data_IF_331763088967
#
_entry.id   IF_331763088967
#
_cell.length_a   1.000
_cell.length_b   1.000
_cell.length_c   1.000
_cell.angle_alpha   90.00
_cell.angle_beta   90.00
_cell.angle_gamma   90.00
#
_symmetry.space_group_name_H-M   'P 1'
#
loop_
_entity.id
_entity.type
_entity.pdbx_description
1 polymer ?
#
# COMPACT_ATOMS: atom_id res chain seq x y z
N UNK A 1 28.13 2.35 9.50
CA UNK A 1 26.90 1.21 9.98
C UNK A 1 26.18 1.75 8.53
N UNK A 2 25.68 0.26 7.21
CA UNK A 2 26.06 0.41 5.47
C UNK A 2 24.17 0.80 6.42
N UNK A 3 23.33 1.92 5.58
CA UNK A 3 21.94 1.70 5.15
C UNK A 3 21.48 0.53 4.40
N UNK A 4 20.86 -0.71 4.51
CA UNK A 4 20.42 -1.43 3.41
C UNK A 4 19.54 -0.27 2.91
N UNK A 5 19.54 -0.02 1.66
CA UNK A 5 18.27 0.52 0.62
C UNK A 5 17.29 -0.13 0.81
N UNK A 6 16.05 -0.62 1.44
CA UNK A 6 15.17 -1.77 0.73
C UNK A 6 14.84 -1.21 -0.81
N UNK A 7 15.27 -1.24 -1.58
CA UNK A 7 14.66 -1.48 -3.09
C UNK A 7 13.03 -1.49 -3.04
N UNK A 8 12.51 -0.54 -3.39
CA UNK A 8 11.09 -1.13 -3.91
C UNK A 8 11.24 -1.70 -5.42
N UNK A 9 10.94 -2.29 -5.64
CA UNK A 9 10.62 -3.13 -6.54
C UNK A 9 9.76 -2.75 -7.62
N UNK A 10 10.22 -1.92 -9.11
CA UNK A 10 9.57 -1.33 -9.85
C UNK A 10 9.26 -2.34 -11.03
N UNK A 11 8.18 -2.88 -11.68
CA UNK A 11 7.90 -3.37 -12.84
C UNK A 11 6.93 -1.71 -13.89
N UNK A 12 7.97 -1.17 -14.64
CA UNK A 12 7.37 0.11 -15.17
C UNK A 12 6.64 -0.64 -16.80
N UNK A 13 5.71 0.53 -16.93
CA UNK A 13 5.40 0.67 -18.10
C UNK A 13 5.61 -0.23 -19.18
N UNK A 14 4.91 -0.67 -20.05
CA UNK A 14 5.53 -1.23 -21.29
C UNK A 14 6.47 -2.63 -20.82
N UNK A 15 6.08 -2.74 -19.98
CA UNK A 15 7.44 -4.54 -19.80
C UNK A 15 6.06 -5.17 -19.07
N UNK A 16 6.45 -5.93 -19.78
CA UNK A 16 5.78 -7.60 -19.35
C UNK A 16 6.54 -8.85 -18.72
N UNK A 17 6.16 -9.53 -17.90
CA UNK A 17 7.02 -10.39 -16.77
C UNK A 17 5.92 -12.01 -16.60
N UNK A 18 6.21 -12.74 -17.14
CA UNK A 18 5.82 -14.34 -16.81
C UNK A 18 6.28 -14.83 -15.90
N UNK A 19 5.97 -15.62 -15.12
CA UNK A 19 6.79 -16.27 -14.09
C UNK A 19 5.70 -16.81 -12.76
N UNK A 20 6.86 -17.37 -11.99
CA UNK A 20 6.33 -16.82 -10.56
C UNK A 20 7.25 -15.93 -9.64
N UNK A 21 6.50 -15.17 -8.99
CA UNK A 21 7.20 -14.32 -8.35
C UNK A 21 7.02 -14.13 -6.71
N UNK A 22 8.03 -14.38 -6.00
CA UNK A 22 8.16 -14.58 -4.51
C UNK A 22 9.17 -13.25 -4.15
N UNK A 23 9.15 -12.38 -3.13
CA UNK A 23 8.98 -11.35 -2.31
C UNK A 23 9.23 -10.69 -1.05
N UNK A 24 9.83 -10.14 -0.51
CA UNK A 24 9.57 -9.58 1.06
C UNK A 24 9.64 -8.15 0.57
N UNK A 25 8.97 -7.28 1.28
CA UNK A 25 9.16 -5.63 1.31
C UNK A 25 7.75 -5.45 0.18
N UNK A 26 7.56 -3.98 -0.64
CA UNK A 26 7.02 -3.51 -1.36
C UNK A 26 7.38 -3.65 -3.08
N UNK A 27 6.19 -4.13 -3.66
CA UNK A 27 5.98 -3.96 -5.10
C UNK A 27 5.47 -3.32 -6.03
N UNK A 28 6.07 -2.16 -6.56
CA UNK A 28 4.98 -1.53 -7.79
C UNK A 28 4.64 -1.96 -9.35
N UNK A 29 3.56 -2.40 -9.44
CA UNK A 29 3.18 -3.19 -11.12
C UNK A 29 2.35 -1.63 -11.38
N UNK A 30 3.20 -1.16 -12.86
CA UNK A 30 2.51 -0.54 -13.53
C UNK A 30 2.47 -0.81 -14.96
N UNK A 31 3.17 -2.39 -15.59
CA UNK A 31 3.19 -3.18 -16.61
C UNK A 31 1.97 -3.87 -16.28
N UNK A 32 2.73 -5.31 -16.93
CA UNK A 32 1.95 -6.51 -17.37
C UNK A 32 2.17 -7.51 -16.80
N UNK A 33 1.89 -8.25 -15.52
CA UNK A 33 2.46 -9.33 -14.91
C UNK A 33 1.57 -10.78 -15.44
N UNK A 34 2.08 -11.89 -15.96
CA UNK A 34 1.39 -12.98 -16.09
C UNK A 34 1.97 -14.18 -15.39
N UNK A 35 1.03 -14.89 -14.07
CA UNK A 35 1.79 -15.98 -13.68
C UNK A 35 1.12 -15.94 -12.00
N UNK A 36 2.00 -16.50 -11.05
CA UNK A 36 1.73 -16.87 -10.07
C UNK A 36 3.00 -15.95 -8.40
N UNK A 37 2.11 -15.07 -7.95
CA UNK A 37 2.23 -14.25 -6.76
C UNK A 37 2.52 -15.40 -5.66
N UNK A 38 3.08 -15.77 -4.73
CA UNK A 38 3.62 -16.37 -3.73
C UNK A 38 4.27 -15.51 -2.42
N UNK A 39 3.98 -15.74 -1.24
CA UNK A 39 5.10 -15.26 -0.42
C UNK A 39 4.91 -13.75 -0.34
N UNK A 40 4.26 -12.86 -1.05
CA UNK A 40 4.47 -11.43 -1.39
C UNK A 40 4.09 -10.80 -0.26
N UNK A 41 5.41 -9.72 -0.03
CA UNK A 41 4.32 -8.65 0.38
C UNK A 41 3.70 -7.85 0.18
N UNK A 42 3.74 -6.64 -0.12
CA UNK A 42 3.02 -5.50 -0.21
C UNK A 42 3.20 -4.97 -1.57
N UNK A 43 1.66 -5.33 -2.30
CA UNK A 43 1.33 -5.14 -3.94
C UNK A 43 1.18 -3.83 -4.40
N UNK A 44 1.43 -3.02 -5.16
CA UNK A 44 0.90 -2.09 -5.65
C UNK A 44 0.56 -1.90 -7.15
N UNK A 45 -0.63 -1.74 -7.47
CA UNK A 45 -0.92 -2.35 -8.73
C UNK A 45 -1.19 -1.12 -9.35
N UNK A 46 -0.54 0.26 -10.11
CA UNK A 46 -0.87 1.25 -10.46
C UNK A 46 -1.70 1.03 -11.82
N UNK A 47 -2.68 2.13 -11.92
CA UNK A 47 -3.57 2.47 -12.89
C UNK A 47 -3.35 1.49 -14.49
N UNK A 48 -2.51 1.55 -14.97
CA UNK A 48 -2.00 0.94 -15.84
C UNK A 48 -1.49 -0.40 -15.95
N UNK A 49 -1.53 -0.97 -14.31
CA UNK A 49 -0.70 -2.29 -14.20
C UNK A 49 -2.02 -3.38 -14.57
N UNK A 50 -1.53 -4.41 -15.26
CA UNK A 50 -2.63 -5.49 -15.39
C UNK A 50 -1.64 -6.76 -14.37
N UNK A 51 -2.05 -7.53 -14.04
CA UNK A 51 -2.03 -8.65 -13.26
C UNK A 51 -3.14 -9.67 -13.74
N UNK A 52 -1.97 -11.06 -14.37
CA UNK A 52 -3.41 -12.20 -14.89
C UNK A 52 -2.49 -13.18 -13.87
N UNK A 53 -3.64 -13.61 -12.78
CA UNK A 53 -3.23 -15.02 -11.96
C UNK A 53 -3.49 -15.05 -10.54
N UNK A 54 -2.79 -15.79 -9.76
CA UNK A 54 -3.43 -16.37 -8.79
C UNK A 54 -2.16 -15.93 -8.03
N UNK A 55 -2.49 -15.14 -6.31
CA UNK A 55 -1.52 -14.31 -5.46
C UNK A 55 -2.24 -14.49 -4.28
N UNK A 56 -0.92 -15.02 -3.29
CA UNK A 56 -1.25 -14.74 -2.05
C UNK A 56 0.08 -13.69 -1.12
N UNK A 57 -0.40 -13.07 -0.88
CA UNK A 57 0.49 -11.67 -0.17
C UNK A 57 -0.15 -10.76 1.33
N UNK A 58 0.65 -10.06 1.47
CA UNK A 58 0.23 -9.61 2.65
C UNK A 58 -0.48 -8.55 2.34
N UNK A 59 -0.73 -7.63 1.63
CA UNK A 59 -1.50 -6.65 1.25
C UNK A 59 -0.96 -5.78 -0.26
N UNK A 60 -2.61 -5.60 -0.83
CA UNK A 60 -2.50 -5.39 -1.81
C UNK A 60 -2.93 -3.84 -2.16
N UNK A 61 -2.46 -2.94 -3.02
CA UNK A 61 -3.32 -1.99 -3.26
C UNK A 61 -3.46 -1.88 -5.11
N UNK A 62 -4.91 -1.75 -5.02
CA UNK A 62 -5.36 -1.82 -6.98
C UNK A 62 -6.33 -0.86 -7.35
N UNK A 63 -5.06 -0.54 -8.21
CA UNK A 63 -5.87 1.18 -9.25
C UNK A 63 -6.00 0.60 -10.56
N UNK A 64 -5.05 -0.39 -11.16
CA UNK A 64 -5.36 -1.02 -12.59
C UNK A 64 -6.42 -2.26 -12.34
N UNK A 65 -5.71 -3.26 -13.28
CA UNK A 65 -6.74 -4.65 -13.59
C UNK A 65 -6.45 -5.37 -13.09
N UNK A 66 -6.53 -6.40 -12.38
CA UNK A 66 -6.55 -7.74 -12.02
C UNK A 66 -7.39 -8.84 -12.30
N UNK A 67 -6.86 -10.07 -12.96
CA UNK A 67 -7.46 -11.27 -13.39
C UNK A 67 -6.80 -12.03 -12.36
N UNK A 68 -7.46 -12.79 -11.71
CA UNK A 68 -7.33 -14.17 -10.80
C UNK A 68 -7.65 -13.94 -9.39
N UNK A 69 -7.22 -14.99 -9.01
CA UNK A 69 -7.66 -14.99 -6.99
C UNK A 69 -6.74 -14.26 -6.33
N UNK A 70 -6.98 -13.53 -5.45
CA UNK A 70 -6.37 -12.89 -4.14
C UNK A 70 -6.63 -13.42 -3.01
N UNK A 71 -5.66 -14.17 -2.43
CA UNK A 71 -5.21 -14.07 -1.01
C UNK A 71 -4.94 -13.19 -0.19
N UNK A 72 -4.97 -12.40 0.60
CA UNK A 72 -4.27 -11.52 1.77
C UNK A 72 -4.55 -11.67 3.30
N UNK A 73 -3.66 -12.07 3.79
CA UNK A 73 -3.42 -12.26 5.20
C UNK A 73 -3.80 -10.85 6.26
N UNK A 74 -3.42 -9.35 5.38
CA UNK A 74 -3.82 -8.64 6.25
C UNK A 74 -5.30 -7.69 5.58
N UNK A 75 -4.92 -6.93 4.32
CA UNK A 75 -6.14 -6.47 3.69
C UNK A 75 -6.18 -6.28 2.21
N UNK A 76 -7.16 -5.87 1.67
CA UNK A 76 -7.01 -5.68 -0.07
C UNK A 76 -8.24 -4.66 -0.31
N UNK A 77 -7.15 -3.47 -0.58
CA UNK A 77 -7.92 -1.89 -0.98
C UNK A 77 -7.68 -1.59 -2.57
N UNK A 78 -8.63 -1.57 -2.79
CA UNK A 78 -9.30 -1.48 -4.44
C UNK A 78 -10.16 0.03 -4.32
N UNK A 79 -9.51 0.75 -5.53
CA UNK A 79 -9.75 2.27 -5.62
C UNK A 79 -10.19 2.33 -7.16
N UNK A 80 -11.13 3.30 -7.09
CA UNK A 80 -11.02 3.89 -8.78
C UNK A 80 -9.85 4.45 -9.75
N UNK A 81 -9.56 4.25 -10.89
CA UNK A 81 -10.60 3.35 -11.64
C UNK A 81 -10.60 1.82 -11.76
N UNK A 82 -9.56 1.01 -10.69
CA UNK A 82 -9.13 -0.49 -10.48
C UNK A 82 -10.60 -1.32 -11.09
N UNK A 83 -10.37 -2.16 -11.90
CA UNK A 83 -10.53 -3.47 -12.02
C UNK A 83 -10.19 -5.07 -11.17
N UNK A 84 -11.41 -5.45 -10.87
CA UNK A 84 -10.80 -7.12 -10.30
C UNK A 84 -12.08 -8.11 -10.75
N UNK A 85 -11.33 -9.25 -11.59
CA UNK A 85 -12.03 -10.36 -12.09
C UNK A 85 -11.72 -11.28 -11.31
N UNK A 86 -12.40 -12.20 -10.24
CA UNK A 86 -11.90 -12.97 -9.70
C UNK A 86 -12.43 -13.06 -8.07
N UNK A 87 -12.23 -14.18 -7.39
CA UNK A 87 -12.06 -14.49 -6.09
C UNK A 87 -10.99 -13.18 -4.95
N UNK A 88 -11.76 -12.98 -4.13
CA UNK A 88 -11.02 -12.32 -2.90
C UNK A 88 -11.37 -12.73 -1.93
N UNK A 89 -9.88 -13.27 -0.87
CA UNK A 89 -10.25 -13.69 0.86
C UNK A 89 -9.20 -12.78 1.05
N UNK A 90 -9.79 -12.16 2.51
CA UNK A 90 -8.27 -11.29 3.23
C UNK A 90 -9.55 -10.94 4.31
N UNK A 91 -9.14 -10.25 5.64
CA UNK A 91 -9.59 -10.41 6.73
C UNK A 91 -10.59 -8.69 6.46
N UNK A 92 -9.46 -7.89 5.97
CA UNK A 92 -10.79 -6.71 5.50
C UNK A 92 -10.40 -6.13 3.78
N UNK A 93 -11.16 -5.65 3.36
CA UNK A 93 -11.29 -5.38 1.71
C UNK A 93 -12.34 -4.49 1.87
N UNK A 94 -11.27 -3.31 1.23
CA UNK A 94 -11.67 -1.66 0.75
C UNK A 94 -12.07 -1.78 -0.81
N UNK A 95 -13.52 -0.87 -1.13
CA UNK A 95 -13.83 -1.13 -2.42
C UNK A 95 -14.51 0.64 -2.63
N UNK A 96 -13.41 1.47 -3.49
CA UNK A 96 -14.07 2.34 -3.91
C UNK A 96 -15.17 2.80 -4.59
N UNK A 97 -16.13 3.56 -4.60
CA UNK A 97 -17.06 4.15 -5.89
C UNK A 97 -16.24 4.50 -7.09
N UNK A 98 -16.94 3.41 -8.14
CA UNK A 98 -16.25 3.62 -9.80
C UNK A 98 -15.41 2.45 -10.00
N UNK A 99 -15.07 1.51 -8.57
CA UNK A 99 -14.43 0.13 -8.90
C UNK A 99 -15.53 -0.71 -9.74
N UNK A 100 -14.70 -1.77 -10.78
CA UNK A 100 -15.60 -2.59 -11.16
C UNK A 100 -15.04 -3.81 -10.61
N UNK A 101 -15.54 -4.97 -10.05
CA UNK A 101 -15.16 -6.18 -9.28
C UNK A 101 -16.21 -7.24 -9.80
N UNK A 102 -16.08 -7.71 -10.75
CA UNK A 102 -16.65 -9.42 -10.60
C UNK A 102 -15.74 -10.34 -10.05
N UNK A 103 -16.82 -11.36 -9.41
CA UNK A 103 -16.26 -12.30 -8.46
C UNK A 103 -16.77 -12.29 -7.36
N UNK A 104 -16.20 -13.28 -6.10
CA UNK A 104 -16.38 -13.57 -4.67
C UNK A 104 -15.82 -12.77 -3.44
N UNK A 105 -16.07 -12.11 -2.73
CA UNK A 105 -15.62 -11.76 -1.54
C UNK A 105 -15.70 -12.49 -0.53
N UNK A 106 -14.69 -13.24 0.43
CA UNK A 106 -14.59 -13.54 1.53
C UNK A 106 -13.69 -12.93 2.69
N UNK A 107 -14.57 -12.31 3.53
CA UNK A 107 -13.90 -11.89 4.84
C UNK A 107 -13.79 -13.16 5.62
N UNK A 108 -12.74 -12.93 6.49
CA UNK A 108 -12.11 -13.81 7.52
C UNK A 108 -12.11 -13.19 8.73
N UNK A 109 -12.25 -13.41 10.20
CA UNK A 109 -11.24 -12.89 11.34
C UNK A 109 -9.80 -13.35 10.88
N UNK A 110 -9.00 -12.73 10.78
CA UNK A 110 -7.45 -12.59 11.42
C UNK A 110 -7.27 -13.49 12.33
N UNK A 111 -6.63 -14.68 12.03
CA UNK A 111 -5.91 -15.33 13.44
C UNK A 111 -5.30 -15.08 13.75
N UNK A 112 -5.28 -14.32 14.99
CA UNK A 112 -3.78 -14.28 15.74
C UNK A 112 -2.84 -14.85 15.23
N UNK A 113 -1.95 -14.71 14.65
CA UNK A 113 -0.86 -15.89 14.30
C UNK A 113 -0.59 -16.96 15.30
N UNK A 114 -0.12 -18.23 14.77
CA UNK A 114 0.25 -19.25 15.07
C UNK A 114 1.57 -19.12 15.30
N UNK A 115 2.01 -17.95 16.16
CA UNK A 115 3.30 -17.80 17.13
C UNK A 115 3.24 -19.19 18.14
N UNK A 116 2.57 -19.84 18.71
CA UNK A 116 2.98 -21.27 19.19
C UNK A 116 3.34 -21.87 18.75
N UNK A 117 3.51 -22.48 17.18
CA UNK A 117 4.24 -23.43 16.66
C UNK A 117 5.30 -23.89 16.13
N UNK A 118 6.02 -22.50 16.19
CA UNK A 118 7.55 -22.76 15.90
C UNK A 118 8.47 -22.74 16.88
N UNK A 119 7.74 -22.81 18.35
CA UNK A 119 9.08 -23.41 19.47
C UNK A 119 9.33 -24.90 19.54
N UNK A 120 9.10 -25.50 18.97
CA UNK A 120 10.01 -26.86 18.83
C UNK A 120 10.88 -27.52 17.56
N UNK A 121 11.56 -26.69 17.38
CA UNK A 121 12.94 -27.02 16.13
C UNK A 121 14.03 -26.44 16.37
N UNK A 122 15.26 -26.60 17.27
CA UNK A 122 16.78 -26.11 16.70
C UNK A 122 17.26 -24.70 16.84
N UNK A 123 17.59 -25.04 18.05
CA UNK A 123 18.12 -23.65 18.60
C UNK A 123 19.36 -23.76 17.70
N UNK A 124 19.70 -22.98 16.64
CA UNK A 124 20.55 -22.11 16.13
C UNK A 124 20.37 -20.33 15.90
N UNK A 125 21.25 -20.04 16.75
CA UNK A 125 21.75 -18.21 16.76
C UNK A 125 21.48 -17.72 15.50
N UNK A 126 20.30 -17.35 15.65
CA UNK A 126 20.31 -15.66 14.80
C UNK A 126 19.92 -14.49 15.95
N UNK A 127 21.28 -14.25 15.99
CA UNK A 127 20.72 -12.64 17.11
C UNK A 127 20.78 -11.43 16.08
N UNK A 128 19.57 -11.30 15.64
CA UNK A 128 19.23 -10.04 14.64
C UNK A 128 18.03 -9.90 15.34
N UNK A 129 18.08 -8.64 15.23
CA UNK A 129 16.75 -7.69 15.97
C UNK A 129 15.46 -7.86 14.70
N UNK A 130 14.27 -7.95 15.44
CA UNK A 130 13.24 -7.71 14.56
C UNK A 130 13.07 -7.18 13.31
N UNK A 131 12.62 -7.27 11.63
CA UNK A 131 13.02 -6.55 11.27
C UNK A 131 11.98 -5.62 11.36
N UNK A 132 12.86 -4.06 11.33
CA UNK A 132 11.62 -2.63 11.53
C UNK A 132 10.47 -3.36 11.18
N UNK A 133 9.55 -2.73 11.97
CA UNK A 133 7.82 -2.77 11.42
C UNK A 133 7.20 -1.64 10.41
N UNK A 134 7.46 -1.79 9.58
CA UNK A 134 6.98 -0.96 8.35
C UNK A 134 5.68 -0.39 8.60
N UNK A 135 5.75 0.72 8.84
CA UNK A 135 4.02 1.64 8.47
C UNK A 135 3.75 2.57 7.39
N UNK A 136 2.39 2.39 7.07
CA UNK A 136 1.88 3.52 6.15
C UNK A 136 0.88 4.51 6.61
N UNK A 137 1.56 5.62 6.34
CA UNK A 137 0.82 6.67 6.37
C UNK A 137 -0.34 6.66 5.00
N UNK A 138 -1.99 6.94 4.72
CA UNK A 138 -2.68 7.07 3.92
C UNK A 138 -3.86 8.07 3.98
N UNK A 139 -3.87 8.97 3.23
CA UNK A 139 -5.06 9.30 3.03
C UNK A 139 -5.53 10.64 1.95
N UNK A 140 -6.69 11.11 2.00
CA UNK A 140 -6.98 12.08 0.95
C UNK A 140 -6.47 13.50 1.62
N UNK A 141 -6.33 14.28 0.27
CA UNK A 141 -6.18 15.65 0.48
C UNK A 141 -7.85 16.16 -0.50
N UNK A 142 -8.04 17.55 0.09
CA UNK A 142 -9.94 18.39 -0.50
C UNK A 142 -9.37 19.48 -0.40
N UNK A 143 -10.44 20.08 -1.00
CA UNK A 143 -10.54 21.61 -0.60
C UNK A 143 -11.74 21.48 0.64
N UNK A 144 -11.39 22.68 1.21
CA UNK A 144 -12.10 22.83 2.60
C UNK A 144 -13.64 23.63 1.93
N UNK A 145 -13.27 24.43 1.25
CA UNK A 145 -14.70 25.25 0.65
C UNK A 145 -15.35 24.64 -0.40
N UNK A 146 -15.31 23.61 -1.31
CA UNK A 146 -15.99 22.68 -2.33
C UNK A 146 -15.84 21.22 -1.79
N UNK A 147 -15.43 20.48 -0.79
CA UNK A 147 -14.91 19.10 -0.42
C UNK A 147 -14.10 18.07 -1.59
N UNK A 148 -14.17 19.15 -2.83
CA UNK A 148 -13.63 18.51 -3.66
C UNK A 148 -12.23 17.79 -3.57
N UNK A 149 -11.61 16.75 -4.04
CA UNK A 149 -10.46 15.88 -3.93
C UNK A 149 -9.23 16.85 -4.65
N UNK A 150 -8.24 16.97 -4.33
CA UNK A 150 -7.20 18.03 -4.39
C UNK A 150 -6.20 17.05 -5.47
N UNK A 151 -5.66 16.87 -7.07
CA UNK A 151 -4.82 16.43 -7.70
C UNK A 151 -3.78 17.04 -7.72
N UNK A 152 -2.50 15.51 -7.56
CA UNK A 152 -1.29 16.53 -7.67
C UNK A 152 -0.81 16.76 -6.68
N UNK A 153 -1.38 17.39 -5.79
CA UNK A 153 -1.13 17.56 -4.60
C UNK A 153 0.14 17.21 -3.76
N UNK A 154 1.58 17.75 -3.24
CA UNK A 154 2.55 17.25 -3.45
C UNK A 154 2.70 17.25 -1.58
N UNK A 155 3.08 16.46 -1.00
CA UNK A 155 3.05 15.49 0.06
C UNK A 155 4.60 15.17 0.61
N UNK A 156 4.94 15.92 1.39
CA UNK A 156 6.41 15.97 2.02
C UNK A 156 6.15 15.05 3.86
N UNK A 157 7.11 13.89 4.11
CA UNK A 157 7.14 13.62 5.28
C UNK A 157 8.36 13.66 5.86
N UNK A 158 8.40 14.05 6.72
CA UNK A 158 9.69 14.33 7.66
C UNK A 158 9.24 13.90 9.46
N UNK A 159 10.51 12.91 9.46
CA UNK A 159 10.38 12.58 10.79
C UNK A 159 11.83 11.82 10.98
N UNK A 160 11.89 10.25 11.29
CA UNK A 160 13.16 9.75 11.44
C UNK A 160 13.60 9.81 10.07
N UNK A 161 12.94 9.63 9.18
CA UNK A 161 13.66 9.91 7.55
C UNK A 161 12.59 11.46 6.95
N UNK A 162 12.94 11.16 5.29
CA UNK A 162 11.66 11.68 4.92
C UNK A 162 11.53 11.14 3.58
N UNK A 163 9.90 11.05 3.04
CA UNK A 163 9.42 10.66 2.38
C UNK A 163 8.47 11.62 1.67
N UNK A 164 8.30 11.39 -0.10
CA UNK A 164 7.49 12.25 -0.52
C UNK A 164 6.62 11.61 -1.46
N UNK A 165 5.34 12.04 -1.43
CA UNK A 165 4.15 11.69 -2.66
C UNK A 165 3.44 12.56 -3.01
N UNK A 166 2.28 12.31 -4.08
CA UNK A 166 1.61 13.16 -4.40
C UNK A 166 0.00 12.36 -4.80
N UNK A 167 -0.63 13.46 -4.59
CA UNK A 167 -2.47 12.37 -4.41
C UNK A 167 -2.74 12.68 -6.01
N UNK A 168 -3.30 11.65 -6.23
CA UNK A 168 -3.46 11.01 -7.76
C UNK A 168 -5.45 12.14 -8.00
N UNK A 169 -6.09 11.29 -8.56
CA UNK A 169 -6.81 12.51 -9.46
C UNK A 169 -8.26 12.49 -8.36
N UNK A 170 -8.33 10.97 -7.42
CA UNK A 170 -9.28 11.12 -6.25
C UNK A 170 -8.89 11.46 -5.02
N UNK A 171 -7.39 12.59 -5.05
CA UNK A 171 -6.72 12.96 -3.99
C UNK A 171 -6.27 12.38 -3.01
N UNK A 172 -6.00 11.14 -2.84
CA UNK A 172 -5.13 9.95 -2.63
C UNK A 172 -3.76 9.77 -2.20
N UNK A 173 -3.53 9.87 -0.93
CA UNK A 173 -1.94 9.84 -1.11
C UNK A 173 -1.27 8.59 -0.48
N UNK A 174 -0.39 8.61 -0.59
CA UNK A 174 0.20 6.74 0.61
C UNK A 174 1.63 7.33 0.93
N UNK A 175 2.06 7.25 1.99
CA UNK A 175 3.57 7.19 2.57
C UNK A 175 4.01 5.81 2.92
N UNK A 176 4.21 4.99 2.60
CA UNK A 176 4.69 3.64 2.69
C UNK A 176 6.32 3.68 3.54
N UNK A 177 6.53 2.70 4.26
CA UNK A 177 7.83 2.37 4.42
C UNK A 177 8.09 3.35 5.34
N UNK A 178 7.24 3.83 6.70
CA UNK A 178 7.66 4.58 7.83
C UNK A 178 7.89 3.90 9.09
N UNK A 179 9.28 4.62 9.79
CA UNK A 179 9.33 3.85 11.18
C UNK A 179 8.77 4.36 11.81
N UNK A 180 8.63 3.57 13.50
CA UNK A 180 8.21 4.51 14.38
C UNK A 180 8.38 5.63 15.09
N UNK A 181 7.55 6.70 15.07
CA UNK A 181 8.16 8.09 15.74
C UNK A 181 6.82 9.47 15.03
N UNK A 182 7.57 10.03 15.38
CA UNK A 182 6.90 11.42 15.28
C UNK A 182 7.04 11.41 13.76
N UNK A 183 5.81 11.97 13.06
CA UNK A 183 6.18 12.10 11.63
C UNK A 183 5.47 14.23 11.31
N UNK A 184 5.81 14.68 10.23
CA UNK A 184 5.49 15.72 9.82
C UNK A 184 4.74 15.78 9.26
N UNK A 185 3.82 16.02 8.58
CA UNK A 185 3.21 16.05 6.79
C UNK A 185 2.91 17.43 6.96
N UNK A 186 3.70 17.83 5.85
CA UNK A 186 3.62 19.19 4.86
C UNK A 186 2.67 18.83 3.27
N UNK A 187 1.65 19.56 3.13
CA UNK A 187 1.38 19.31 2.20
C UNK A 187 0.92 20.70 0.70
N UNK A 188 1.46 20.74 -0.21
CA UNK A 188 1.51 21.71 -0.81
C UNK A 188 0.45 21.46 -2.50
N UNK A 189 -0.27 22.53 -2.72
CA UNK A 189 -1.32 22.58 -3.77
C UNK A 189 -0.71 24.18 -4.60
N UNK A 190 -1.08 23.69 -6.09
CA UNK A 190 -1.41 25.11 -6.75
C UNK A 190 -2.73 25.74 -6.03
N UNK A 191 -2.58 27.06 -6.07
CA UNK A 191 -4.20 28.03 -5.37
C UNK A 191 -4.02 27.39 -4.26
N UNK A 192 -3.84 26.68 -3.75
CA UNK A 192 -3.88 26.27 -1.90
C UNK A 192 -3.04 27.41 -1.27
N UNK A 193 -3.19 26.82 0.06
CA UNK A 193 -2.22 27.26 1.49
C UNK A 193 -1.72 26.38 1.75
N UNK A 194 -0.54 26.19 2.71
CA UNK A 194 0.01 25.05 2.64
C UNK A 194 -0.19 23.95 3.88
N UNK A 195 -0.59 23.01 3.76
CA UNK A 195 -1.51 22.52 5.58
C UNK A 195 0.04 21.70 5.95
N UNK A 196 -0.49 21.33 7.27
CA UNK A 196 0.41 20.62 7.79
C UNK A 196 -0.04 19.71 8.68
N UNK A 197 -0.20 18.67 8.77
CA UNK A 197 -0.37 17.63 10.22
C UNK A 197 0.86 17.06 10.86
N UNK A 198 0.46 16.32 12.02
CA UNK A 198 1.46 15.34 12.63
C UNK A 198 0.57 14.21 12.59
N UNK A 199 1.48 12.99 12.66
CA UNK A 199 0.98 11.78 12.92
C UNK A 199 2.04 11.19 13.84
N UNK A 200 1.93 10.58 14.88
CA UNK A 200 2.65 9.57 15.52
C UNK A 200 2.32 7.91 15.20
N UNK A 201 3.45 7.35 14.51
CA UNK A 201 3.54 6.04 14.48
C UNK A 201 3.77 5.44 16.22
N UNK A 202 3.14 4.68 16.26
CA UNK A 202 3.51 3.34 17.25
C UNK A 202 2.82 2.03 16.90
N UNK A 203 3.80 0.75 16.77
CA UNK A 203 3.53 -0.18 16.00
C UNK A 203 3.06 -0.52 14.65
N UNK A 204 2.83 -1.70 14.15
CA UNK A 204 2.55 -2.00 12.80
C UNK A 204 1.31 -1.49 12.62
N UNK A 205 1.61 -1.47 11.12
CA UNK A 205 -0.22 -0.93 10.71
C UNK A 205 -0.40 0.57 9.47
N UNK A 206 -1.08 0.61 9.57
CA UNK A 206 -1.66 1.95 8.28
C UNK A 206 -2.48 2.74 9.15
N UNK A 207 -1.96 4.21 9.15
CA UNK A 207 -2.60 5.27 9.67
C UNK A 207 -3.27 6.21 8.97
N UNK A 208 -4.12 6.17 9.00
CA UNK A 208 -5.45 7.08 8.15
C UNK A 208 -5.10 8.84 8.55
N UNK A 209 -4.66 9.44 7.38
CA UNK A 209 -4.65 11.22 7.36
C UNK A 209 -4.92 11.84 6.34
N UNK A 210 -6.43 12.01 6.38
CA UNK A 210 -7.18 13.06 5.42
C UNK A 210 -6.84 14.33 5.81
N UNK A 211 -6.33 15.40 4.65
CA UNK A 211 -6.26 16.44 5.01
C UNK A 211 -6.73 17.49 3.81
N UNK A 212 -7.43 18.92 4.60
CA UNK A 212 -8.06 19.67 3.84
C UNK A 212 -7.46 21.02 3.89
N UNK A 213 -6.92 21.17 2.45
CA UNK A 213 -6.45 22.88 2.23
C UNK A 213 -7.56 24.06 1.64
N UNK A 214 -7.03 24.72 2.79
CA UNK A 214 -7.78 26.56 1.91
C UNK A 214 -7.34 26.76 1.06
N UNK A 215 -8.72 27.35 -0.17
CA UNK A 215 -7.90 27.88 -1.29
C UNK A 215 -6.89 29.25 -0.35
N UNK A 216 -6.09 29.72 -1.52
CA UNK A 216 -5.29 31.51 -1.18
C UNK A 216 -6.38 32.28 -1.44
#
# INVERSE_FOLDING_TARGET
MKKKDQAVTFLGKNTAFEGKLSFQGTIRIDGHFKGEISNGGHIIVGEEGLIEGDMHISYIVISGEVHGNIIADQRVDIHAPGKVFGDIQAPAVVIDEGVIFEGTTRMYQAKESDTEKLNTIGSDKYSGSPPPTLCAIYGIVTDQSTGRPINNAEIICEGIGKRNARTNASGYYELINLEDGKWKIKIKAKGFKKGTSKVEISGEGTYEQNCELKPK
#
